data_IF_863077221507
#
_entry.id   IF_863077221507
#
_cell.length_a   1.000
_cell.length_b   1.000
_cell.length_c   1.000
_cell.angle_alpha   90.00
_cell.angle_beta   90.00
_cell.angle_gamma   90.00
#
_symmetry.space_group_name_H-M   'P 1'
#
loop_
_entity.id
_entity.type
_entity.pdbx_description
1 polymer ?
#
# COMPACT_ATOMS: atom_id res chain seq x y z
N UNK A 1 -0.56 -7.30 -4.43
CA UNK A 1 -1.27 -5.95 -5.10
C UNK A 1 -0.88 -5.09 -4.32
N UNK A 2 -1.49 -4.49 -2.98
CA UNK A 2 0.01 -3.37 -2.78
C UNK A 2 0.88 -3.61 -2.02
N UNK A 3 1.58 -5.15 -1.94
CA UNK A 3 2.97 -5.20 -1.89
C UNK A 3 3.76 -4.50 -3.16
N UNK A 4 2.75 -5.18 -4.21
CA UNK A 4 3.40 -4.46 -5.75
C UNK A 4 3.59 -3.38 -5.83
N UNK A 5 2.34 -2.92 -5.50
CA UNK A 5 2.34 -1.68 -5.45
C UNK A 5 3.52 -0.43 -5.04
N UNK A 6 3.50 -1.39 -3.25
CA UNK A 6 4.83 -0.07 -2.75
C UNK A 6 6.28 -0.60 -3.67
N UNK A 7 6.38 -1.65 -4.21
CA UNK A 7 7.91 -2.08 -4.67
C UNK A 7 8.09 -1.48 -5.74
N UNK A 8 7.05 -1.27 -7.01
CA UNK A 8 7.52 -0.73 -7.65
C UNK A 8 6.74 0.49 -8.19
N UNK A 9 5.58 1.06 -7.74
CA UNK A 9 5.36 2.44 -7.85
C UNK A 9 6.41 3.24 -7.99
N UNK A 10 6.72 3.67 -9.21
CA UNK A 10 7.75 4.72 -9.49
C UNK A 10 7.88 6.59 -9.14
N UNK A 11 6.66 6.57 -8.74
CA UNK A 11 6.34 7.96 -8.18
C UNK A 11 6.54 7.91 -6.74
N UNK A 12 5.83 6.30 -5.31
CA UNK A 12 6.52 6.52 -4.32
C UNK A 12 8.12 6.47 -4.22
N UNK A 13 8.42 5.79 -4.82
CA UNK A 13 10.14 5.59 -4.81
C UNK A 13 10.72 6.98 -5.33
N UNK A 14 10.42 7.85 -5.91
CA UNK A 14 10.85 9.10 -5.87
C UNK A 14 10.33 10.00 -4.82
N UNK A 15 9.37 9.67 -4.15
CA UNK A 15 9.47 10.73 -3.33
C UNK A 15 9.74 10.24 -2.23
N UNK A 16 10.30 8.84 -1.94
CA UNK A 16 11.01 8.33 -1.10
C UNK A 16 12.61 8.93 -1.07
N UNK A 17 13.09 9.34 -2.68
CA UNK A 17 14.55 9.74 -3.15
C UNK A 17 14.42 11.82 -2.63
N UNK A 18 12.76 11.89 -2.95
CA UNK A 18 12.83 13.17 -2.86
C UNK A 18 12.89 13.38 -0.98
N UNK A 19 12.05 12.95 -0.34
CA UNK A 19 12.79 13.09 1.56
C UNK A 19 13.65 13.05 1.73
N UNK A 20 14.71 11.96 1.52
CA UNK A 20 15.78 11.62 1.93
C UNK A 20 16.73 13.14 1.36
N UNK A 21 16.61 13.36 0.05
CA UNK A 21 17.44 14.15 -0.33
C UNK A 21 17.20 15.79 0.73
N UNK A 22 15.71 16.15 0.86
CA UNK A 22 15.25 17.20 1.08
C UNK A 22 15.55 16.83 2.87
N UNK A 23 15.84 15.88 3.45
CA UNK A 23 15.63 15.39 4.90
C UNK A 23 17.76 15.54 5.49
N UNK A 24 18.21 15.21 4.49
CA UNK A 24 20.14 15.83 4.21
C UNK A 24 20.26 17.18 3.66
N UNK A 25 19.60 17.66 3.12
CA UNK A 25 19.88 19.09 2.49
C UNK A 25 19.45 20.23 4.15
N UNK A 26 18.62 19.75 4.37
CA UNK A 26 17.81 20.66 5.89
C UNK A 26 18.91 20.13 7.07
N UNK A 27 19.70 19.14 7.28
CA UNK A 27 20.41 18.98 8.19
C UNK A 27 21.64 18.94 7.89
N UNK A 28 22.08 19.37 7.13
CA UNK A 28 23.52 19.77 6.60
C UNK A 28 24.15 20.57 8.05
N UNK A 29 25.47 19.93 8.16
CA UNK A 29 26.53 20.16 9.51
C UNK A 29 25.83 19.86 11.04
N UNK A 30 24.35 18.63 10.76
CA UNK A 30 24.35 18.31 12.12
C UNK A 30 24.02 16.72 11.97
N UNK A 31 24.63 16.02 13.19
CA UNK A 31 24.16 14.61 13.16
C UNK A 31 23.32 13.99 12.40
N UNK A 32 22.21 14.32 11.66
CA UNK A 32 21.30 14.27 10.72
C UNK A 32 21.42 14.19 9.92
N UNK A 33 22.24 15.02 9.43
CA UNK A 33 22.45 14.58 7.77
C UNK A 33 23.83 13.61 7.40
N UNK A 34 23.34 13.40 6.25
CA UNK A 34 24.31 13.09 5.08
C UNK A 34 23.55 11.15 5.85
N UNK A 35 22.29 10.76 5.81
CA UNK A 35 21.43 9.59 6.16
C UNK A 35 20.82 8.92 4.62
N UNK A 36 21.95 8.05 4.61
CA UNK A 36 21.57 6.65 3.76
C UNK A 36 20.03 6.24 3.40
N UNK A 37 19.37 6.23 4.54
CA UNK A 37 18.28 6.37 4.93
C UNK A 37 17.19 6.52 5.60
N UNK A 38 15.89 6.29 5.70
CA UNK A 38 14.67 6.99 6.89
C UNK A 38 13.91 5.67 6.99
N UNK A 39 13.58 5.80 8.24
CA UNK A 39 12.06 5.23 8.52
C UNK A 39 10.61 5.44 8.02
N UNK A 40 9.92 4.69 7.40
CA UNK A 40 8.54 5.09 6.44
C UNK A 40 7.96 5.91 7.00
N UNK A 41 7.42 5.75 8.91
CA UNK A 41 6.82 6.58 9.76
C UNK A 41 7.29 8.30 9.76
N UNK A 42 8.38 8.48 9.29
CA UNK A 42 8.77 9.83 8.64
C UNK A 42 7.48 10.66 7.95
N UNK A 43 7.12 9.70 6.98
CA UNK A 43 5.86 10.28 6.10
C UNK A 43 5.15 10.92 6.81
N UNK A 44 4.59 9.94 7.87
CA UNK A 44 3.53 11.12 8.92
C UNK A 44 3.67 11.89 9.07
N UNK A 45 5.08 12.30 9.30
CA UNK A 45 5.48 13.60 10.01
C UNK A 45 5.86 14.83 8.66
N UNK A 46 6.06 14.84 7.62
CA UNK A 46 6.50 15.68 6.72
C UNK A 46 6.19 17.14 7.14
N UNK A 47 4.79 17.06 7.66
CA UNK A 47 4.20 18.47 8.06
C UNK A 47 4.43 18.96 9.04
N UNK A 48 5.08 18.33 10.21
CA UNK A 48 5.54 18.66 11.58
C UNK A 48 6.58 19.03 11.47
N UNK A 49 7.61 18.19 11.05
CA UNK A 49 8.98 18.56 10.92
C UNK A 49 9.54 19.85 10.25
N UNK A 50 9.70 20.89 10.86
CA UNK A 50 10.26 22.84 10.97
C UNK A 50 11.81 22.76 10.34
N UNK A 51 11.92 23.55 9.49
CA UNK A 51 13.26 24.31 9.45
C UNK A 51 13.86 25.33 10.24
N UNK A 52 14.68 25.73 10.33
CA UNK A 52 15.38 26.76 11.50
C UNK A 52 14.19 28.15 11.32
N UNK A 53 13.78 28.30 10.25
CA UNK A 53 12.83 29.60 10.24
C UNK A 53 11.41 29.00 11.02
N UNK A 54 11.05 28.32 11.69
CA UNK A 54 9.79 27.76 11.87
C UNK A 54 8.50 27.81 11.21
N UNK A 55 8.89 28.32 10.09
CA UNK A 55 7.59 28.21 8.73
C UNK A 55 7.88 27.18 7.69
N UNK A 56 8.80 26.83 7.33
CA UNK A 56 8.74 26.15 6.42
C UNK A 56 8.95 24.76 6.81
N UNK A 57 7.74 23.67 6.18
CA UNK A 57 8.21 22.19 6.43
C UNK A 57 8.86 21.63 5.67
N UNK A 58 9.68 20.17 6.12
CA UNK A 58 10.19 19.21 5.30
C UNK A 58 9.50 18.95 4.24
N UNK A 59 7.61 18.60 4.34
CA UNK A 59 6.96 18.86 3.16
C UNK A 59 6.81 19.58 2.01
N UNK A 60 7.76 21.10 2.50
CA UNK A 60 7.50 22.10 1.34
C UNK A 60 9.01 21.52 0.22
N UNK A 61 10.10 21.35 0.82
CA UNK A 61 11.40 21.13 0.82
C UNK A 61 11.33 19.82 -0.41
N UNK A 62 10.50 18.52 0.03
CA UNK A 62 9.89 16.96 -0.61
C UNK A 62 9.41 18.03 -1.62
N UNK A 63 8.03 18.99 -1.89
CA UNK A 63 7.38 19.03 -3.13
C UNK A 63 8.35 20.18 -3.77
N UNK A 64 9.35 20.34 -3.26
CA UNK A 64 10.45 21.72 -4.27
C UNK A 64 11.73 20.51 -5.08
N UNK A 65 11.69 19.35 -4.28
CA UNK A 65 12.73 18.54 -4.65
C UNK A 65 11.71 17.46 -5.52
N UNK A 66 10.91 16.97 -5.54
CA UNK A 66 10.22 16.66 -6.51
C UNK A 66 9.81 17.32 -8.21
N UNK A 67 9.47 18.77 -8.01
CA UNK A 67 9.61 19.65 -8.98
C UNK A 67 11.02 19.59 -9.72
N UNK A 68 11.68 19.71 -9.28
CA UNK A 68 13.01 19.61 -9.29
C UNK A 68 13.69 18.63 -9.84
N UNK A 69 13.53 17.78 -9.38
CA UNK A 69 14.12 16.14 -10.03
C UNK A 69 13.20 15.81 -11.20
N UNK A 70 11.43 16.39 -11.17
CA UNK A 70 10.65 15.84 -12.42
C UNK A 70 11.12 17.29 -13.67
N UNK A 71 11.51 18.46 -13.29
CA UNK A 71 11.95 18.81 -14.99
C UNK A 71 12.39 18.39 -15.83
N UNK A 72 12.98 17.01 -15.96
CA UNK A 72 13.31 16.36 -16.54
C UNK A 72 12.31 15.23 -17.24
N UNK A 73 11.21 15.15 -16.72
CA UNK A 73 10.34 13.74 -17.57
C UNK A 73 8.98 14.05 -16.88
N UNK A 74 8.12 14.34 -16.62
CA UNK A 74 6.73 14.20 -16.69
C UNK A 74 6.40 13.78 -17.88
N UNK A 75 5.81 12.41 -17.44
CA UNK A 75 5.28 12.05 -18.91
C UNK A 75 3.86 12.35 -19.36
N UNK A 76 3.54 13.49 -20.01
CA UNK A 76 2.56 13.45 -20.49
C UNK A 76 2.45 12.55 -21.82
N UNK A 77 1.67 11.21 -21.24
CA UNK A 77 1.46 10.15 -21.97
C UNK A 77 -0.04 10.62 -22.49
N UNK A 78 -0.49 11.61 -22.94
CA UNK A 78 -1.94 11.51 -23.63
C UNK A 78 -1.60 12.81 -24.74
N UNK A 79 -1.80 12.17 -26.57
CA UNK A 79 -2.02 12.69 -27.40
C UNK A 79 -3.57 13.63 -27.21
N UNK A 80 -3.44 14.61 -27.93
CA UNK A 80 -3.16 15.43 -29.00
C UNK A 80 -4.41 16.61 -28.92
N UNK A 81 -2.95 17.68 -29.88
CA UNK A 81 -3.54 18.87 -30.22
C UNK A 81 -3.04 20.72 -29.82
N UNK A 82 -1.79 21.13 -29.60
CA UNK A 82 -1.68 22.12 -30.60
C UNK A 82 -0.28 22.95 -29.94
N UNK A 83 0.16 23.53 -31.03
CA UNK A 83 1.22 23.92 -30.77
C UNK A 83 1.96 25.00 -30.37
N UNK A 84 3.26 25.26 -29.99
CA UNK A 84 4.22 26.19 -29.56
C UNK A 84 4.45 26.66 -27.78
N UNK A 85 5.56 26.24 -27.51
CA UNK A 85 5.90 26.81 -26.39
C UNK A 85 7.39 26.17 -26.43
N UNK A 86 7.97 26.85 -27.45
CA UNK A 86 9.67 26.93 -27.52
C UNK A 86 10.29 27.46 -26.24
N UNK A 87 11.16 26.86 -25.60
CA UNK A 87 12.10 26.90 -24.64
C UNK A 87 13.21 28.34 -25.09
N UNK A 88 12.27 29.07 -24.47
CA UNK A 88 13.58 30.23 -24.67
C UNK A 88 13.71 30.82 -23.04
N UNK A 89 14.84 30.66 -23.10
CA UNK A 89 15.72 31.05 -22.13
C UNK A 89 15.45 32.94 -21.74
N UNK A 90 14.91 33.01 -21.13
CA UNK A 90 14.54 34.93 -20.62
C UNK A 90 14.22 35.38 -19.44
N UNK A 91 15.30 35.66 -18.64
CA UNK A 91 14.77 36.14 -17.68
C UNK A 91 13.48 37.23 -17.65
N UNK A 92 12.41 36.68 -17.88
CA UNK A 92 11.14 37.65 -17.68
C UNK A 92 10.74 37.64 -15.94
N UNK A 93 11.13 38.91 -15.02
CA UNK A 93 10.38 38.52 -13.58
C UNK A 93 8.97 38.22 -13.65
N UNK A 94 8.81 37.19 -13.11
CA UNK A 94 7.60 36.39 -12.62
C UNK A 94 7.48 36.85 -11.30
N UNK A 95 5.81 37.54 -11.42
CA UNK A 95 5.65 38.18 -10.43
C UNK A 95 5.09 37.03 -9.01
N UNK A 96 5.77 36.78 -7.60
CA UNK A 96 5.95 35.96 -6.66
C UNK A 96 4.78 35.06 -6.56
N UNK A 97 3.36 35.58 -6.67
CA UNK A 97 2.14 34.99 -6.81
C UNK A 97 1.90 33.78 -7.77
N UNK A 98 2.61 33.98 -9.32
CA UNK A 98 2.49 33.05 -9.93
C UNK A 98 3.51 32.18 -10.45
N UNK A 99 5.08 32.25 -9.39
CA UNK A 99 5.10 30.85 -8.79
C UNK A 99 5.08 29.95 -7.99
N UNK A 100 4.41 30.45 -6.97
CA UNK A 100 3.54 29.55 -5.74
C UNK A 100 2.62 29.06 -6.58
N UNK A 101 1.79 29.68 -7.35
CA UNK A 101 0.54 28.82 -8.00
C UNK A 101 0.88 27.62 -9.16
N UNK A 102 2.12 27.70 -9.84
CA UNK A 102 2.95 26.94 -10.30
C UNK A 102 3.40 25.34 -9.14
N UNK A 103 3.81 26.02 -8.55
CA UNK A 103 4.44 24.62 -7.33
C UNK A 103 3.38 24.15 -6.93
N UNK A 104 2.11 24.86 -6.76
CA UNK A 104 1.07 24.29 -5.90
C UNK A 104 0.85 23.67 -7.09
N UNK A 105 0.03 23.81 -7.96
CA UNK A 105 -0.10 22.69 -9.38
C UNK A 105 0.41 21.91 -9.69
N UNK A 106 2.05 21.84 -9.77
CA UNK A 106 2.74 20.90 -9.79
C UNK A 106 2.86 19.51 -9.08
N UNK A 107 3.15 20.40 -7.60
CA UNK A 107 2.61 19.73 -6.48
C UNK A 107 1.20 18.47 -6.02
N UNK A 108 0.15 19.11 -6.85
CA UNK A 108 -0.70 18.57 -6.59
C UNK A 108 -1.25 17.07 -7.58
N UNK A 109 -0.36 17.69 -8.76
CA UNK A 109 0.01 16.99 -10.09
C UNK A 109 -0.18 15.38 -9.45
N UNK A 110 1.30 15.34 -8.55
CA UNK A 110 2.38 14.33 -8.26
C UNK A 110 1.67 14.30 -7.38
N UNK A 111 0.57 14.57 -6.49
CA UNK A 111 0.38 13.73 -5.10
C UNK A 111 -1.17 13.35 -5.37
N UNK A 112 -1.99 13.25 -6.75
CA UNK A 112 -3.27 12.71 -7.56
C UNK A 112 -2.35 11.69 -7.93
N UNK A 113 -1.27 11.74 -8.78
CA UNK A 113 -0.28 10.39 -9.25
C UNK A 113 -0.12 9.65 -8.34
N UNK A 114 0.40 9.96 -7.24
CA UNK A 114 1.03 8.73 -6.02
C UNK A 114 -0.74 8.09 -5.76
N UNK A 115 -1.34 8.78 -5.58
CA UNK A 115 -3.30 8.35 -4.66
C UNK A 115 -3.59 7.03 -5.86
N UNK A 116 -3.14 7.38 -7.16
CA UNK A 116 -3.71 6.60 -8.26
C UNK A 116 -2.93 5.28 -8.02
N UNK A 117 -1.35 5.31 -7.93
CA UNK A 117 -0.44 4.37 -8.32
C UNK A 117 -0.89 2.92 -6.93
N UNK A 118 -1.23 3.86 -5.57
CA UNK A 118 -0.88 3.01 -4.64
C UNK A 118 -2.84 3.10 -4.18
N UNK A 119 -3.62 2.25 -4.96
CA UNK A 119 -5.13 2.52 -4.46
C UNK A 119 -5.04 1.35 -3.86
N UNK A 120 -4.28 -0.08 -3.95
CA UNK A 120 -4.77 -1.16 -3.13
C UNK A 120 -3.93 -1.16 -1.93
N UNK A 121 -2.90 -0.45 -1.55
CA UNK A 121 -2.01 0.41 -0.41
C UNK A 121 -3.10 0.72 0.53
N UNK A 122 -3.99 2.12 0.08
CA UNK A 122 -5.21 2.48 1.03
C UNK A 122 -6.07 1.35 1.69
N UNK A 123 -6.48 0.61 0.55
CA UNK A 123 -7.39 -0.73 0.97
C UNK A 123 -6.90 -1.89 2.13
N UNK A 124 -5.33 -2.19 1.61
CA UNK A 124 -4.85 -2.88 2.60
C UNK A 124 -4.64 -2.28 4.16
N UNK A 125 -4.70 -0.97 4.29
CA UNK A 125 -4.14 -0.26 5.34
C UNK A 125 -5.80 -0.37 6.53
N UNK A 126 -7.20 -0.63 6.08
CA UNK A 126 -7.90 -0.97 6.70
C UNK A 126 -8.46 -2.42 6.71
N UNK A 127 -7.47 -2.95 6.53
CA UNK A 127 -7.91 -4.33 6.82
C UNK A 127 -6.75 -5.09 8.06
N UNK A 128 -7.05 -6.24 8.61
CA UNK A 128 -6.92 -6.58 10.07
C UNK A 128 -6.98 -8.23 9.54
N UNK A 129 -5.50 -8.42 9.47
CA UNK A 129 -5.21 -10.04 9.87
C UNK A 129 -5.52 -10.90 10.74
N UNK A 130 -5.55 -10.18 11.76
CA UNK A 130 -5.99 -11.59 12.95
C UNK A 130 -7.79 -11.11 12.87
N UNK A 131 -8.56 -10.47 12.15
CA UNK A 131 -9.83 -10.86 11.95
C UNK A 131 -10.03 -11.68 10.54
N UNK A 132 -8.83 -11.54 9.81
CA UNK A 132 -8.95 -12.27 8.46
C UNK A 132 -9.17 -13.52 8.71
N UNK A 133 -7.50 -14.24 9.36
CA UNK A 133 -7.74 -15.49 10.30
C UNK A 133 -8.38 -16.04 10.76
N UNK A 134 -9.16 -15.30 11.61
CA UNK A 134 -10.70 -15.37 12.56
C UNK A 134 -11.51 -16.13 11.78
N UNK A 135 -11.85 -15.61 10.42
CA UNK A 135 -13.15 -15.59 10.06
C UNK A 135 -12.63 -17.03 8.87
N UNK A 136 -11.42 -16.87 7.96
CA UNK A 136 -10.92 -18.75 7.98
C UNK A 136 -11.00 -19.51 8.71
N UNK A 137 -10.76 -19.16 10.46
CA UNK A 137 -10.29 -20.63 11.07
C UNK A 137 -12.07 -20.80 11.77
N UNK A 138 -13.28 -19.73 11.70
CA UNK A 138 -14.68 -19.72 11.52
C UNK A 138 -15.11 -20.75 11.15
N UNK A 139 -14.85 -20.45 9.63
CA UNK A 139 -15.16 -21.35 8.43
C UNK A 139 -14.82 -23.07 8.55
N UNK A 140 -13.72 -23.08 8.44
CA UNK A 140 -13.22 -24.22 8.87
C UNK A 140 -14.05 -25.32 9.95
N UNK A 141 -14.15 -24.40 11.05
CA UNK A 141 -14.53 -25.05 12.00
C UNK A 141 -16.32 -25.46 11.97
N UNK A 142 -16.86 -24.33 11.46
CA UNK A 142 -18.08 -24.58 11.06
C UNK A 142 -18.28 -25.45 10.01
N UNK A 143 -17.63 -26.17 8.99
CA UNK A 143 -17.63 -27.20 8.34
C UNK A 143 -17.58 -28.36 8.65
N UNK A 144 -16.48 -28.28 9.71
CA UNK A 144 -16.33 -29.78 10.65
C UNK A 144 -17.36 -30.19 10.95
N UNK A 145 -18.15 -29.05 11.79
CA UNK A 145 -19.32 -29.21 12.56
C UNK A 145 -20.50 -29.96 11.79
N UNK A 146 -20.43 -29.22 10.57
CA UNK A 146 -21.37 -30.48 9.20
C UNK A 146 -21.18 -30.99 8.97
N UNK A 147 -19.41 -31.72 9.17
CA UNK A 147 -19.19 -32.72 8.66
C UNK A 147 -19.81 -33.91 9.43
N UNK A 148 -19.46 -33.83 10.67
CA UNK A 148 -20.29 -34.60 12.03
C UNK A 148 -21.34 -34.72 11.96
N UNK A 149 -22.35 -33.93 11.74
CA UNK A 149 -23.60 -34.49 11.52
C UNK A 149 -23.77 -35.32 10.35
N UNK A 150 -23.20 -34.93 9.40
CA UNK A 150 -23.51 -35.84 8.22
C UNK A 150 -23.19 -37.78 8.66
N UNK A 151 -21.84 -37.59 9.29
CA UNK A 151 -21.43 -38.50 9.65
C UNK A 151 -22.74 -39.50 10.58
N UNK A 152 -23.34 -38.98 11.52
CA UNK A 152 -24.42 -39.26 12.60
C UNK A 152 -25.16 -39.32 11.69
N UNK A 153 -25.77 -38.79 10.72
CA UNK A 153 -26.63 -39.13 9.79
C UNK A 153 -26.73 -40.46 9.36
N UNK A 154 -25.82 -40.73 8.55
CA UNK A 154 -25.13 -41.53 7.54
C UNK A 154 -25.21 -42.94 8.60
N UNK A 155 -24.82 -42.99 9.67
CA UNK A 155 -25.07 -43.78 11.13
C UNK A 155 -26.18 -44.32 11.45
N UNK A 156 -27.14 -44.10 11.64
CA UNK A 156 -28.51 -43.85 12.42
C UNK A 156 -29.62 -44.46 10.67
N UNK A 157 -28.88 -44.29 9.98
CA UNK A 157 -30.16 -44.98 8.40
C UNK A 157 -30.71 -46.51 8.74
N UNK A 158 -31.55 -46.50 8.52
CA UNK A 158 -32.63 -47.33 8.20
C UNK A 158 -33.04 -47.51 6.69
N UNK A 159 -32.47 -49.19 5.85
CA UNK A 159 -32.81 -49.43 4.64
C UNK A 159 -33.81 -48.52 4.06
N UNK A 160 -34.62 -47.82 4.56
CA UNK A 160 -35.96 -47.27 3.49
C UNK A 160 -36.40 -45.88 3.74
N UNK A 161 -35.43 -44.72 4.20
CA UNK A 161 -36.06 -43.75 4.24
C UNK A 161 -35.72 -42.57 2.85
N UNK A 162 -36.37 -42.19 2.00
CA UNK A 162 -36.28 -41.22 0.88
C UNK A 162 -35.81 -39.83 1.20
N UNK A 163 -34.67 -39.77 2.33
CA UNK A 163 -33.87 -38.69 2.50
C UNK A 163 -32.53 -38.48 1.73
N UNK A 164 -31.77 -39.17 1.16
CA UNK A 164 -31.07 -39.04 0.63
C UNK A 164 -30.59 -37.81 -0.40
N UNK A 165 -31.47 -37.01 -0.52
CA UNK A 165 -30.82 -36.06 -1.24
C UNK A 165 -30.16 -35.25 -0.80
N UNK A 166 -30.81 -34.80 0.50
CA UNK A 166 -30.20 -33.70 1.49
C UNK A 166 -28.45 -33.77 1.75
N UNK A 167 -28.51 -35.51 2.61
CA UNK A 167 -26.76 -35.57 2.08
C UNK A 167 -26.47 -35.77 1.19
N UNK A 168 -26.82 -36.25 0.36
CA UNK A 168 -25.95 -35.67 -1.21
C UNK A 168 -26.06 -34.89 -1.39
N UNK A 169 -26.21 -33.63 -1.35
CA UNK A 169 -26.42 -32.47 -1.51
C UNK A 169 -25.44 -31.81 -0.65
N UNK A 170 -25.68 -32.29 0.31
CA UNK A 170 -24.88 -31.94 1.65
C UNK A 170 -23.34 -32.38 1.29
N UNK A 171 -23.12 -33.31 1.62
CA UNK A 171 -21.44 -34.12 0.68
C UNK A 171 -20.92 -33.42 -0.31
N UNK A 172 -21.66 -32.92 -1.46
CA UNK A 172 -21.62 -32.18 -2.23
C UNK A 172 -20.85 -30.73 -1.71
N UNK A 173 -21.78 -30.02 -1.10
CA UNK A 173 -21.34 -29.18 -0.87
C UNK A 173 -20.25 -28.81 0.26
N UNK A 174 -20.18 -29.87 1.18
CA UNK A 174 -18.50 -29.77 1.85
C UNK A 174 -17.43 -30.76 0.81
N UNK A 175 -17.31 -31.53 0.04
CA UNK A 175 -16.59 -31.65 -0.91
C UNK A 175 -15.70 -29.98 -1.28
N UNK A 176 -16.92 -29.33 -1.47
CA UNK A 176 -16.31 -27.89 -2.56
C UNK A 176 -15.89 -26.89 -1.40
N UNK A 177 -16.65 -26.85 -0.61
CA UNK A 177 -16.33 -26.02 0.71
C UNK A 177 -15.00 -26.00 1.32
N UNK A 178 -14.47 -27.55 1.21
CA UNK A 178 -13.48 -27.96 1.81
C UNK A 178 -12.25 -27.25 1.25
N UNK A 179 -12.48 -27.47 -0.26
CA UNK A 179 -11.28 -27.30 -1.32
C UNK A 179 -11.55 -25.49 -0.94
N UNK A 180 -12.43 -25.07 -1.53
CA UNK A 180 -12.46 -23.24 -0.91
C UNK A 180 -11.71 -23.22 -0.17
N UNK A 181 -12.32 -23.33 0.93
CA UNK A 181 -11.21 -22.97 2.43
C UNK A 181 -9.98 -23.20 2.36
N UNK A 182 -9.15 -24.67 1.66
CA UNK A 182 -8.20 -24.36 1.92
C UNK A 182 -7.16 -24.07 0.94
N UNK A 183 -8.17 -23.40 -0.37
CA UNK A 183 -7.73 -22.26 -1.47
C UNK A 183 -7.39 -20.84 -0.95
N UNK A 184 -8.30 -20.90 -0.03
CA UNK A 184 -8.32 -19.20 0.93
C UNK A 184 -7.21 -19.11 2.00
N UNK A 185 -6.75 -20.33 2.68
CA UNK A 185 -5.90 -20.65 3.12
C UNK A 185 -4.77 -20.68 2.63
N UNK A 186 -4.13 -20.83 1.67
CA UNK A 186 -3.10 -21.29 1.11
C UNK A 186 -2.94 -19.59 0.36
N UNK A 187 -3.70 -18.85 -0.42
CA UNK A 187 -4.12 -17.53 -0.33
C UNK A 187 -3.59 -16.76 0.73
N UNK A 188 -4.07 -16.68 1.88
CA UNK A 188 -3.51 -15.83 2.59
C UNK A 188 -2.26 -15.48 3.59
N UNK A 189 -1.75 -17.37 3.55
CA UNK A 189 -0.47 -17.70 3.78
C UNK A 189 0.54 -17.07 2.70
N UNK A 190 0.37 -17.04 1.47
CA UNK A 190 1.02 -16.34 0.48
C UNK A 190 1.03 -14.88 0.89
N UNK A 191 0.05 -13.92 0.74
CA UNK A 191 0.09 -13.01 1.17
C UNK A 191 0.25 -12.26 1.96
N UNK A 192 0.68 -13.12 3.31
CA UNK A 192 1.09 -12.98 4.82
C UNK A 192 2.76 -12.86 3.97
N UNK A 193 3.14 -13.77 3.47
CA UNK A 193 4.54 -14.07 3.01
C UNK A 193 5.07 -12.52 2.51
N UNK A 194 4.39 -12.31 1.18
CA UNK A 194 4.87 -11.17 0.29
C UNK A 194 4.72 -9.56 1.32
N UNK A 195 4.15 -9.69 2.41
CA UNK A 195 3.65 -8.95 3.28
C UNK A 195 5.35 -8.75 4.46
N UNK A 196 5.50 -10.04 4.49
CA UNK A 196 7.01 -9.82 5.45
C UNK A 196 7.92 -9.56 4.66
N UNK A 197 7.91 -10.30 3.39
CA UNK A 197 9.14 -9.71 2.28
C UNK A 197 9.16 -8.14 2.30
N UNK A 198 7.76 -7.33 1.68
CA UNK A 198 8.12 -5.99 1.62
C UNK A 198 8.32 -5.26 2.66
N UNK A 199 8.08 -5.79 3.83
CA UNK A 199 8.12 -4.86 5.35
C UNK A 199 9.68 -5.11 5.74
N UNK A 200 10.60 -6.49 5.28
CA UNK A 200 12.15 -6.50 5.57
C UNK A 200 12.35 -5.49 4.79
N UNK A 201 11.92 -5.44 3.46
CA UNK A 201 12.64 -4.28 2.47
C UNK A 201 12.54 -2.85 2.70
N UNK A 202 11.51 -2.23 3.48
CA UNK A 202 11.10 -0.72 3.66
C UNK A 202 12.11 -0.55 5.26
N UNK A 203 11.74 -1.60 6.39
CA UNK A 203 12.45 -1.63 7.84
C UNK A 203 13.42 -2.37 7.62
N UNK A 204 14.12 -3.23 7.12
CA UNK A 204 15.10 -3.98 7.37
C UNK A 204 14.86 -5.20 7.78
N UNK A 205 14.05 -4.85 9.20
CA UNK A 205 13.82 -5.88 10.29
C UNK A 205 12.39 -6.26 10.60
N UNK A 206 11.72 -6.89 10.18
CA UNK A 206 10.42 -7.49 10.25
C UNK A 206 9.77 -7.71 11.48
N UNK A 207 11.09 -8.45 12.80
CA UNK A 207 10.66 -8.84 13.82
C UNK A 207 9.64 -7.96 14.92
N UNK A 208 9.67 -6.43 14.62
CA UNK A 208 9.05 -5.69 15.44
C UNK A 208 7.56 -5.39 14.71
N UNK A 209 7.15 -5.68 13.66
CA UNK A 209 6.27 -5.56 12.76
C UNK A 209 5.22 -6.91 12.56
N UNK A 210 5.75 -8.00 13.31
CA UNK A 210 5.29 -9.41 13.00
C UNK A 210 3.82 -9.54 13.75
N UNK A 211 3.64 -8.83 14.54
CA UNK A 211 2.44 -8.52 15.54
C UNK A 211 1.90 -7.97 14.80
N UNK A 212 1.68 -6.77 13.71
CA UNK A 212 1.39 -5.97 13.06
C UNK A 212 1.40 -6.10 11.62
N UNK A 213 0.90 -6.95 10.74
CA UNK A 213 1.51 -7.30 9.31
C UNK A 213 1.30 -6.63 8.57
N UNK A 214 -0.15 -5.92 8.79
CA UNK A 214 -0.76 -4.91 7.20
C UNK A 214 0.09 -3.28 8.02
N UNK A 215 0.71 -3.18 9.30
CA UNK A 215 0.78 -1.49 9.56
C UNK A 215 1.74 -1.20 8.13
N UNK A 216 2.60 -1.92 7.40
CA UNK A 216 3.86 -1.85 6.55
C UNK A 216 2.69 -0.72 4.92
N UNK A 217 1.42 -0.66 5.04
CA UNK A 217 0.31 -0.08 4.48
C UNK A 217 -0.02 1.49 5.10
N UNK A 218 -0.08 1.48 6.00
CA UNK A 218 -0.31 2.33 7.20
C UNK A 218 0.31 3.71 6.89
N UNK A 219 1.21 4.09 5.82
CA UNK A 219 2.07 4.77 5.27
C UNK A 219 1.64 6.47 4.80
#
# INVERSE_FOLDING_TARGET
>A
AACEELRSSRLFLRLLEAVLKAGNRMNVGTNRGDAEAFKLDTLLKLVDIKGTDGKTTLLHFVVQEIIRSGGQGICSDKEEQHPDFKCESETKSMHPKTIEDNFRRQGLQVVSGLANELCNVKKAAGMDSDVLSSYVSKLAQGLGKINLVLQLEDAQRSKGSDNGKFSKSMKQFLSTAEAEILRVKAEESVALSLVKEITEYFHGDAAKEEAHPFRIFMV
#
